data_IF_809631430421
#
_entry.id   IF_809631430421
#
_cell.length_a   1.000
_cell.length_b   1.000
_cell.length_c   1.000
_cell.angle_alpha   90.00
_cell.angle_beta   90.00
_cell.angle_gamma   90.00
#
_symmetry.space_group_name_H-M   'P 1'
#
loop_
_entity.id
_entity.type
_entity.pdbx_description
1 polymer ?
#
# COMPACT_ATOMS: atom_id res chain seq x y z
N UNK A 1 9.99 -26.06 5.46
CA UNK A 1 9.92 -24.14 6.13
C UNK A 1 8.63 -24.58 6.74
N UNK A 2 9.13 -23.83 7.97
CA UNK A 2 7.87 -23.75 9.04
C UNK A 2 7.30 -22.41 8.54
N UNK A 3 5.67 -22.64 8.59
CA UNK A 3 4.80 -21.52 7.89
C UNK A 3 5.49 -20.38 9.14
N UNK A 4 5.07 -18.92 8.79
CA UNK A 4 5.19 -17.98 9.85
C UNK A 4 4.10 -17.55 10.59
N UNK A 5 4.58 -17.47 11.96
CA UNK A 5 3.57 -16.97 13.04
C UNK A 5 2.78 -15.84 12.65
N UNK A 6 1.82 -15.79 13.70
CA UNK A 6 0.61 -14.37 13.54
C UNK A 6 1.47 -13.34 13.91
N UNK A 7 2.36 -13.35 14.74
CA UNK A 7 3.33 -12.88 15.71
C UNK A 7 4.63 -12.15 14.72
N UNK A 8 5.10 -12.57 14.11
CA UNK A 8 5.88 -12.31 12.74
C UNK A 8 5.35 -11.73 11.74
N UNK A 9 4.28 -12.45 11.06
CA UNK A 9 3.38 -11.41 10.03
C UNK A 9 2.83 -10.22 11.03
N UNK A 10 2.48 -9.84 11.92
CA UNK A 10 1.96 -8.74 12.65
C UNK A 10 3.08 -7.87 12.40
N UNK A 11 4.04 -7.90 13.33
CA UNK A 11 5.45 -7.19 13.25
C UNK A 11 5.75 -6.13 12.19
N UNK A 12 5.87 -7.54 11.12
CA UNK A 12 6.28 -7.27 9.67
C UNK A 12 4.99 -6.25 9.02
N UNK A 13 3.93 -6.29 9.03
CA UNK A 13 2.66 -5.02 8.83
C UNK A 13 3.26 -4.05 9.72
N UNK A 14 3.49 -3.74 10.91
CA UNK A 14 3.41 -2.56 11.82
C UNK A 14 5.02 -2.05 11.05
N UNK A 15 5.94 -2.55 11.20
CA UNK A 15 7.18 -2.28 10.49
C UNK A 15 7.17 -1.55 9.25
N UNK A 16 5.94 -2.21 8.26
CA UNK A 16 5.70 -1.30 6.87
C UNK A 16 5.41 -0.10 6.87
N UNK A 17 4.14 -0.28 7.93
CA UNK A 17 2.95 0.69 8.09
C UNK A 17 3.74 1.96 8.83
N UNK A 18 4.38 1.70 9.66
CA UNK A 18 5.77 2.82 10.02
C UNK A 18 6.57 3.24 8.64
N UNK A 19 6.95 2.54 8.32
CA UNK A 19 8.38 2.84 7.16
C UNK A 19 7.62 3.37 6.19
N UNK A 20 6.41 2.96 5.56
CA UNK A 20 6.11 3.74 4.28
C UNK A 20 5.39 5.17 4.73
N UNK A 21 4.36 5.00 6.01
CA UNK A 21 3.58 6.28 6.58
C UNK A 21 4.70 7.23 7.10
N UNK A 22 5.58 6.84 8.14
CA UNK A 22 6.70 7.78 8.28
C UNK A 22 7.80 8.74 7.59
N UNK A 23 7.68 7.94 6.39
CA UNK A 23 8.97 8.83 5.23
C UNK A 23 8.09 9.22 3.98
N UNK A 24 6.65 8.57 3.95
CA UNK A 24 6.18 8.94 2.59
C UNK A 24 7.44 7.58 1.60
N UNK A 25 7.22 7.98 0.58
CA UNK A 25 7.86 7.15 -1.06
C UNK A 25 8.80 8.57 -1.05
N UNK A 26 10.13 7.95 -2.15
CA UNK A 26 10.86 8.98 -2.79
C UNK A 26 10.31 9.83 -3.96
N UNK A 27 8.57 9.51 -4.53
CA UNK A 27 8.05 10.04 -5.39
C UNK A 27 6.53 11.18 -4.66
N UNK A 28 6.08 9.83 -3.39
CA UNK A 28 5.18 10.91 -2.80
C UNK A 28 5.30 11.07 -1.33
N UNK A 29 5.32 12.23 -0.75
CA UNK A 29 5.01 12.33 0.77
C UNK A 29 3.74 11.49 1.25
N UNK A 30 3.82 10.68 2.27
CA UNK A 30 3.07 9.61 2.90
C UNK A 30 1.55 10.61 3.66
N UNK A 31 0.58 10.60 2.56
CA UNK A 31 -0.36 11.48 2.31
C UNK A 31 -0.87 12.19 1.28
N UNK A 32 0.34 12.76 0.43
CA UNK A 32 0.12 13.55 -0.36
C UNK A 32 -1.19 13.07 -1.60
N UNK A 33 -1.55 11.90 -1.62
CA UNK A 33 -2.94 10.94 -2.22
C UNK A 33 -4.14 11.52 -2.09
N UNK A 34 -4.06 11.62 -0.18
CA UNK A 34 -5.48 12.39 0.53
C UNK A 34 -5.44 13.89 -0.11
N UNK A 35 -4.63 14.50 -0.77
CA UNK A 35 -4.77 16.37 -0.69
C UNK A 35 -4.89 16.10 -2.29
N UNK A 36 -4.38 15.10 -3.00
CA UNK A 36 -4.58 15.12 -4.58
C UNK A 36 -5.77 14.42 -5.28
N UNK A 37 -6.40 13.15 -4.62
CA UNK A 37 -7.46 12.40 -4.27
C UNK A 37 -8.85 13.39 -4.13
N UNK A 38 -10.06 13.67 -5.03
CA UNK A 38 -11.04 14.82 -4.75
C UNK A 38 -12.05 14.17 -3.28
N UNK A 39 -12.54 15.03 -2.39
CA UNK A 39 -12.79 14.69 -1.27
C UNK A 39 -14.35 13.86 -1.49
N UNK A 40 -14.77 12.95 -1.98
CA UNK A 40 -15.61 12.36 -1.91
C UNK A 40 -15.83 11.22 -1.67
N UNK A 41 -16.69 11.04 -0.49
CA UNK A 41 -15.83 9.88 0.60
C UNK A 41 -16.08 8.38 -0.34
N UNK A 42 -17.04 7.99 -1.04
CA UNK A 42 -16.87 6.59 -1.59
C UNK A 42 -15.57 6.74 -2.74
N UNK A 43 -15.01 7.66 -3.03
CA UNK A 43 -14.08 7.83 -4.69
C UNK A 43 -13.24 7.73 -3.63
N UNK A 44 -12.40 7.80 -2.62
CA UNK A 44 -11.40 7.82 -1.77
C UNK A 44 -10.61 6.30 -1.26
N UNK A 45 -11.97 5.32 -0.81
CA UNK A 45 -11.74 4.04 -0.47
C UNK A 45 -11.65 3.39 -1.95
N UNK A 46 -13.08 3.49 -2.91
CA UNK A 46 -13.03 2.82 -3.91
C UNK A 46 -11.76 3.00 -5.06
N UNK A 47 -10.64 4.25 -4.74
CA UNK A 47 -9.59 4.20 -5.55
C UNK A 47 -8.47 4.00 -4.89
N UNK A 48 -8.62 3.99 -3.52
CA UNK A 48 -7.74 3.56 -2.57
C UNK A 48 -7.35 1.88 -2.47
N UNK A 49 -8.56 1.05 -2.31
CA UNK A 49 -8.64 -0.03 -3.15
C UNK A 49 -8.30 -0.86 -4.44
N UNK A 50 -8.49 0.28 -5.39
CA UNK A 50 -8.11 0.26 -7.08
C UNK A 50 -6.92 0.30 -7.00
N UNK A 51 -6.08 1.38 -6.07
CA UNK A 51 -4.19 1.49 -6.63
C UNK A 51 -3.95 -0.03 -5.53
N UNK A 52 -4.43 -0.17 -4.41
CA UNK A 52 -3.92 -1.62 -3.82
C UNK A 52 -4.30 -2.32 -4.67
N UNK A 53 -4.94 -3.02 -5.68
CA UNK A 53 -5.00 -3.99 -6.53
C UNK A 53 -4.00 -3.73 -7.00
N UNK A 54 -3.75 -2.63 -7.83
CA UNK A 54 -2.55 -1.92 -9.09
C UNK A 54 -1.27 -2.53 -8.81
N UNK A 55 -1.31 -2.26 -7.29
CA UNK A 55 0.50 -2.66 -6.61
C UNK A 55 0.45 -4.20 -6.77
N UNK A 56 -0.51 -4.99 -6.08
CA UNK A 56 -0.75 -6.30 -6.11
C UNK A 56 -0.39 -6.71 -7.71
N UNK A 57 -0.97 -6.73 -8.49
CA UNK A 57 -0.96 -6.97 -10.12
C UNK A 57 0.53 -6.85 -10.37
N UNK A 58 1.08 -5.82 -10.13
CA UNK A 58 2.64 -5.45 -10.80
C UNK A 58 3.59 -5.89 -9.92
N UNK A 59 3.52 -6.31 -8.58
CA UNK A 59 4.31 -6.86 -7.69
C UNK A 59 3.67 -8.26 -8.30
N UNK A 60 3.14 -8.96 -8.53
CA UNK A 60 3.06 -10.59 -9.40
C UNK A 60 3.76 -10.36 -10.19
N UNK A 61 3.58 -9.72 -11.31
CA UNK A 61 4.20 -9.66 -12.47
C UNK A 61 6.06 -9.81 -12.56
N UNK A 62 6.47 -8.58 -11.56
CA UNK A 62 7.72 -8.72 -11.46
C UNK A 62 8.23 -10.03 -10.75
N UNK A 63 7.66 -10.30 -9.64
CA UNK A 63 8.07 -11.67 -9.16
C UNK A 63 7.92 -13.03 -9.91
N UNK A 64 7.14 -12.55 -11.19
CA UNK A 64 7.08 -13.87 -12.01
C UNK A 64 7.92 -13.38 -13.18
N UNK A 65 8.64 -12.97 -12.91
CA UNK A 65 9.76 -11.85 -14.09
C UNK A 65 9.85 -11.47 -15.78
N UNK A 66 8.19 -11.63 -15.70
CA UNK A 66 6.96 -10.78 -16.62
C UNK A 66 7.74 -9.07 -16.79
N UNK A 67 8.16 -8.50 -16.45
CA UNK A 67 8.41 -6.57 -16.47
C UNK A 67 9.64 -6.97 -15.95
N UNK A 68 10.15 -5.49 -16.50
CA UNK A 68 11.32 -4.80 -16.08
C UNK A 68 11.46 -4.72 -14.50
N UNK A 69 12.18 -5.10 -13.93
CA UNK A 69 12.40 -4.87 -12.11
C UNK A 69 13.69 -4.12 -12.12
N UNK A 70 13.73 -3.28 -11.67
CA UNK A 70 12.98 -2.32 -11.13
C UNK A 70 12.03 -1.68 -12.34
N UNK A 71 10.59 -0.90 -12.14
CA UNK A 71 9.58 -0.56 -13.26
C UNK A 71 10.56 0.99 -14.00
N UNK A 72 9.96 1.37 -14.34
CA UNK A 72 10.37 2.87 -14.92
C UNK A 72 10.53 3.96 -14.23
N UNK A 73 10.22 3.82 -12.81
CA UNK A 73 10.04 4.54 -12.18
C UNK A 73 10.88 4.10 -10.96
N UNK A 74 11.64 2.76 -10.70
CA UNK A 74 12.47 2.55 -10.03
C UNK A 74 12.45 1.88 -8.21
N UNK A 75 11.13 1.23 -8.29
CA UNK A 75 10.63 0.50 -7.77
C UNK A 75 10.60 -0.98 -7.92
N UNK A 76 10.76 -1.77 -7.34
CA UNK A 76 10.67 -3.26 -7.34
C UNK A 76 9.02 -3.76 -6.96
N UNK A 77 9.40 -5.36 -6.47
CA UNK A 77 8.25 -5.87 -5.98
C UNK A 77 7.85 -5.95 -4.37
N UNK A 78 8.52 -5.27 -3.88
CA UNK A 78 8.12 -4.91 -2.30
C UNK A 78 8.07 -4.13 -2.00
N UNK A 79 8.30 -3.01 -2.98
CA UNK A 79 8.47 -1.50 -3.04
C UNK A 79 6.44 -1.78 -3.22
N UNK A 80 5.80 -2.42 -4.19
CA UNK A 80 4.79 -2.39 -4.49
C UNK A 80 3.82 -3.36 -3.31
N UNK A 81 4.09 -4.15 -3.12
CA UNK A 81 3.48 -4.95 -1.67
C UNK A 81 3.38 -3.95 -0.85
N UNK A 82 4.57 -3.50 -0.42
CA UNK A 82 4.29 -2.66 1.04
C UNK A 82 3.13 -1.29 0.69
N UNK A 83 3.38 -0.91 -0.69
CA UNK A 83 1.86 0.17 -0.61
C UNK A 83 0.59 -0.62 -1.14
N UNK A 84 0.73 -1.53 -1.49
CA UNK A 84 -0.83 -2.32 -1.30
C UNK A 84 -1.14 -2.54 0.35
N UNK A 85 -0.03 -3.01 1.26
CA UNK A 85 -0.52 -3.23 2.74
C UNK A 85 -1.05 -2.27 2.99
N UNK A 86 -0.20 -0.63 3.17
CA UNK A 86 -0.83 0.55 3.42
C UNK A 86 -1.93 0.84 3.19
N UNK A 87 -2.27 0.81 1.56
CA UNK A 87 -3.84 1.56 1.19
C UNK A 87 -4.90 0.04 1.68
N UNK A 88 -4.73 -0.89 1.90
CA UNK A 88 -5.73 -1.81 1.84
C UNK A 88 -6.07 -1.65 3.94
N UNK A 89 -4.92 -1.57 4.69
CA UNK A 89 -4.58 -0.98 5.69
C UNK A 89 -6.10 0.87 6.25
N UNK A 90 -5.62 1.24 5.45
CA UNK A 90 -6.36 2.28 5.24
C UNK A 90 -7.82 2.30 4.78
N UNK A 91 -7.90 1.44 3.58
CA UNK A 91 -9.60 1.05 3.47
C UNK A 91 -10.16 0.74 4.40
N UNK A 92 -9.72 -0.48 4.89
CA UNK A 92 -9.79 -1.14 6.41
C UNK A 92 -10.50 -0.30 7.18
N UNK A 93 -9.70 0.52 7.86
CA UNK A 93 -9.84 1.64 9.07
C UNK A 93 -10.86 2.67 8.60
N UNK A 94 -11.21 3.29 7.34
CA UNK A 94 -12.17 3.67 7.19
C UNK A 94 -13.11 3.35 6.57
N UNK A 95 -13.34 1.87 6.50
CA UNK A 95 -14.33 1.04 6.02
C UNK A 95 -14.78 1.26 7.32
N UNK A 96 -14.43 0.31 8.61
CA UNK A 96 -14.75 0.40 9.98
C UNK A 96 -15.13 2.18 11.11
N UNK A 97 -14.55 3.22 10.65
CA UNK A 97 -15.08 4.71 10.59
C UNK A 97 -14.15 4.43 12.27
N UNK A 98 -12.60 4.37 12.16
CA UNK A 98 -11.89 4.07 13.41
C UNK A 98 -10.85 5.36 13.06
N UNK A 99 -11.13 6.27 11.74
CA UNK A 99 -10.28 7.38 11.38
C UNK A 99 -11.44 8.32 11.14
N UNK A 100 -11.21 9.83 11.31
CA UNK A 100 -11.51 10.83 11.02
C UNK A 100 -11.83 10.89 9.27
N UNK A 101 -13.57 10.89 8.76
CA UNK A 101 -13.89 11.48 7.63
C UNK A 101 -12.99 12.68 7.05
N UNK A 102 -12.17 11.71 5.82
CA UNK A 102 -11.39 13.01 4.71
C UNK A 102 -12.71 13.64 3.96
#
# INVERSE_FOLDING_TARGET
MTPPSIEELGKAAEDIVWRVMGKGSTKSAYGEWFHIDRPVHDYHISRAIRRAIRHLATAQMMLHKSTPCPDGEGEDAIDHLERAVVRALFCWAQAKKELPRL
#
